data_IF_904546597779
#
_entry.id   IF_904546597779
#
_cell.length_a   1.000
_cell.length_b   1.000
_cell.length_c   1.000
_cell.angle_alpha   90.00
_cell.angle_beta   90.00
_cell.angle_gamma   90.00
#
_symmetry.space_group_name_H-M   'P 1'
#
loop_
_entity.id
_entity.type
_entity.pdbx_description
1 polymer ?
#
# COMPACT_ATOMS: atom_id res chain seq x y z
N UNK A 1 23.59 14.87 -19.32
CA UNK A 1 23.79 14.93 -18.10
C UNK A 1 22.39 14.09 -17.39
N UNK A 2 23.19 12.85 -16.39
CA UNK A 2 22.14 12.27 -15.86
C UNK A 2 21.84 13.26 -14.21
N UNK A 3 20.72 13.65 -14.29
CA UNK A 3 20.12 14.56 -13.12
C UNK A 3 20.46 13.42 -11.70
N UNK A 4 20.80 13.51 -10.61
CA UNK A 4 21.34 12.99 -9.43
C UNK A 4 20.19 12.92 -8.84
N UNK A 5 19.79 12.08 -8.10
CA UNK A 5 18.86 11.65 -7.41
C UNK A 5 18.30 12.75 -6.66
N UNK A 6 19.21 13.78 -5.98
CA UNK A 6 18.52 14.61 -4.76
C UNK A 6 18.33 15.65 -5.80
N UNK A 7 17.89 15.56 -6.84
CA UNK A 7 17.26 16.81 -7.69
C UNK A 7 16.40 16.46 -7.61
N UNK A 8 15.97 15.19 -7.28
CA UNK A 8 13.90 14.76 -7.24
C UNK A 8 13.59 15.03 -6.48
N UNK A 9 14.19 15.75 -5.17
CA UNK A 9 13.34 15.70 -3.90
C UNK A 9 14.01 17.18 -3.34
N UNK A 10 12.63 18.07 -3.25
CA UNK A 10 13.48 19.16 -1.78
C UNK A 10 12.82 18.52 -0.47
N UNK A 11 14.11 18.58 0.22
CA UNK A 11 14.01 18.73 1.80
C UNK A 11 13.27 20.30 2.14
N UNK A 12 12.61 20.03 2.86
CA UNK A 12 11.75 20.95 4.00
C UNK A 12 11.82 21.06 5.15
N UNK A 13 11.78 22.49 5.96
CA UNK A 13 12.58 22.50 7.25
C UNK A 13 12.04 21.64 8.37
N UNK A 14 11.16 21.41 8.24
CA UNK A 14 10.09 20.19 9.01
C UNK A 14 11.29 18.82 9.49
N UNK A 15 11.92 18.99 8.14
CA UNK A 15 13.10 17.67 8.34
C UNK A 15 14.19 17.61 9.65
N UNK A 16 14.31 19.14 9.49
CA UNK A 16 15.53 19.24 10.46
C UNK A 16 15.38 18.51 12.02
N UNK A 17 14.18 18.56 12.78
CA UNK A 17 14.22 17.17 14.42
C UNK A 17 14.78 15.79 13.53
N UNK A 18 14.63 15.57 12.39
CA UNK A 18 15.11 14.37 11.70
C UNK A 18 16.52 13.94 11.92
N UNK A 19 17.08 15.09 11.36
CA UNK A 19 18.55 15.47 10.89
C UNK A 19 19.35 15.52 11.61
N UNK A 20 19.03 15.85 13.00
CA UNK A 20 19.00 16.95 14.19
C UNK A 20 19.40 14.92 15.01
N UNK A 21 18.45 14.90 15.24
CA UNK A 21 18.37 13.25 15.92
C UNK A 21 18.93 12.37 15.32
N UNK A 22 19.42 11.85 13.91
CA UNK A 22 20.23 11.13 13.02
C UNK A 22 21.95 11.36 13.18
N UNK A 23 21.94 13.15 13.26
CA UNK A 23 23.70 13.39 13.57
C UNK A 23 23.92 12.96 14.72
N UNK A 24 22.97 13.03 16.09
CA UNK A 24 23.06 12.52 17.45
C UNK A 24 24.07 11.03 18.05
N UNK A 25 23.37 10.20 16.57
CA UNK A 25 23.49 8.76 16.52
C UNK A 25 25.41 8.31 16.46
N UNK A 26 25.49 7.82 17.77
CA UNK A 26 26.78 6.90 17.83
C UNK A 26 27.03 6.52 16.92
N UNK A 27 26.17 5.18 17.13
CA UNK A 27 26.15 3.60 16.57
C UNK A 27 24.72 3.59 15.94
N UNK A 28 24.77 2.49 14.87
CA UNK A 28 23.92 1.87 13.67
C UNK A 28 22.39 1.56 15.02
N UNK A 29 22.84 0.90 16.04
CA UNK A 29 22.12 -0.05 17.13
C UNK A 29 21.18 1.38 18.20
N UNK A 30 21.96 2.32 18.43
CA UNK A 30 21.85 4.12 18.57
C UNK A 30 20.30 4.33 18.40
N UNK A 31 19.74 4.07 16.89
CA UNK A 31 18.60 4.55 16.17
C UNK A 31 17.76 4.32 16.84
N UNK A 32 16.87 5.59 17.25
CA UNK A 32 15.11 5.02 17.69
C UNK A 32 14.76 4.30 16.69
N UNK A 33 13.60 2.96 16.53
CA UNK A 33 13.21 2.78 15.77
C UNK A 33 11.99 3.83 14.89
N UNK A 34 12.43 4.89 13.39
CA UNK A 34 11.76 5.39 12.89
C UNK A 34 10.64 4.71 11.40
N UNK A 35 10.25 4.54 11.52
CA UNK A 35 9.42 3.70 10.63
C UNK A 35 8.52 4.66 9.36
N UNK A 36 9.24 4.41 7.80
CA UNK A 36 8.39 5.20 7.26
C UNK A 36 7.31 4.23 6.19
N UNK A 37 6.35 4.89 6.33
CA UNK A 37 5.38 3.81 5.63
C UNK A 37 4.87 4.68 4.37
N UNK A 38 4.85 4.12 3.21
CA UNK A 38 4.16 3.97 1.88
C UNK A 38 3.26 3.88 1.37
N UNK A 39 2.35 5.03 0.65
CA UNK A 39 0.88 4.73 0.29
C UNK A 39 0.83 5.05 -1.06
N UNK A 40 1.81 4.99 -2.58
CA UNK A 40 2.11 5.48 -3.29
C UNK A 40 0.47 4.97 -4.44
N UNK A 41 -0.09 5.84 -5.01
CA UNK A 41 -1.20 5.22 -5.54
C UNK A 41 -1.08 5.09 -7.10
N UNK A 42 -1.26 3.85 -7.56
CA UNK A 42 -1.04 3.96 -9.16
C UNK A 42 -2.36 2.64 -9.53
N UNK A 43 -1.63 1.83 -10.65
CA UNK A 43 -2.39 0.72 -11.36
C UNK A 43 -3.08 -0.14 -10.42
N UNK A 44 -2.04 -0.16 -9.52
CA UNK A 44 -2.22 -1.65 -8.57
C UNK A 44 -2.78 -1.63 -7.03
N UNK A 45 -3.18 -0.02 -7.16
CA UNK A 45 -4.51 0.40 -5.63
C UNK A 45 -5.82 -0.54 -6.07
N UNK A 46 -6.01 -1.58 -5.90
CA UNK A 46 -7.49 -2.16 -5.44
C UNK A 46 -8.15 -1.13 -4.67
N UNK A 47 -9.41 -0.65 -4.92
CA UNK A 47 -10.09 0.35 -4.26
C UNK A 47 -10.04 1.33 -3.54
N UNK A 48 -8.80 2.04 -4.30
CA UNK A 48 -8.09 3.06 -4.08
C UNK A 48 -7.48 2.67 -2.19
N UNK A 49 -7.29 1.57 -1.75
CA UNK A 49 -7.51 1.73 -0.24
C UNK A 49 -6.12 1.95 0.52
N UNK A 50 -4.98 2.08 -0.63
CA UNK A 50 -3.63 2.76 0.00
C UNK A 50 -3.44 4.28 0.13
N UNK A 51 -4.01 4.80 -1.12
CA UNK A 51 -4.48 6.46 -0.92
C UNK A 51 -5.69 6.67 -0.26
N UNK A 52 -6.55 5.60 0.06
CA UNK A 52 -7.58 5.62 1.29
C UNK A 52 -7.37 5.54 2.48
N UNK A 53 -5.83 4.97 2.73
CA UNK A 53 -5.25 5.11 3.74
C UNK A 53 -4.47 6.23 4.56
N UNK A 54 -3.91 6.77 3.45
CA UNK A 54 -2.93 7.75 3.50
C UNK A 54 -3.61 9.16 3.88
N UNK A 55 -4.94 9.36 3.14
CA UNK A 55 -5.81 10.15 3.37
C UNK A 55 -6.17 10.38 4.54
N UNK A 56 -6.80 9.44 5.14
CA UNK A 56 -7.49 8.74 6.33
C UNK A 56 -6.02 9.08 7.91
N UNK A 57 -5.28 8.76 7.36
CA UNK A 57 -3.96 9.06 8.69
C UNK A 57 -3.87 10.64 8.28
N UNK A 58 -3.79 11.04 7.51
CA UNK A 58 -3.53 12.87 7.35
C UNK A 58 -4.48 13.59 7.89
N UNK A 59 -6.00 12.93 8.11
CA UNK A 59 -6.89 13.68 8.26
C UNK A 59 -7.08 13.28 9.74
N UNK A 60 -6.84 12.75 10.12
CA UNK A 60 -7.06 11.59 11.50
C UNK A 60 -5.63 12.29 12.58
N UNK A 61 -4.28 12.55 11.97
CA UNK A 61 -3.08 12.50 12.76
C UNK A 61 -2.71 14.41 12.68
N UNK A 62 -1.98 14.67 13.56
CA UNK A 62 -1.04 15.63 13.39
C UNK A 62 -0.01 15.48 12.42
N UNK A 63 0.43 16.18 11.50
CA UNK A 63 1.15 15.99 10.49
C UNK A 63 1.94 17.93 9.80
N UNK A 64 2.88 17.11 9.20
CA UNK A 64 3.93 18.18 8.57
C UNK A 64 4.74 17.63 7.32
N UNK A 65 4.85 18.24 6.40
CA UNK A 65 5.38 17.60 5.15
C UNK A 65 7.36 18.22 5.59
N UNK A 66 7.49 16.86 4.99
CA UNK A 66 9.36 16.96 5.50
C UNK A 66 10.31 16.51 4.45
N UNK A 67 9.35 16.32 3.35
CA UNK A 67 9.92 16.66 1.56
C UNK A 67 9.24 16.37 0.67
N UNK A 68 9.45 16.82 -0.15
CA UNK A 68 8.58 16.99 -1.65
C UNK A 68 9.54 16.43 -2.52
N UNK A 69 8.93 15.52 -3.54
CA UNK A 69 9.03 15.46 -4.97
C UNK A 69 9.08 16.28 -6.16
N UNK A 70 9.96 16.36 -6.91
CA UNK A 70 9.24 17.19 -8.26
C UNK A 70 8.57 16.29 -9.20
N UNK A 71 7.10 16.16 -9.03
CA UNK A 71 6.17 15.96 -9.44
C UNK A 71 6.26 15.66 -11.03
N UNK A 72 6.37 16.93 -11.93
CA UNK A 72 6.72 17.49 -12.63
C UNK A 72 7.90 16.41 -13.85
N UNK A 73 8.88 15.88 -13.46
CA UNK A 73 9.42 15.07 -13.63
C UNK A 73 9.02 13.66 -13.47
N UNK A 74 8.42 13.63 -12.29
CA UNK A 74 7.74 12.21 -12.36
C UNK A 74 6.10 11.53 -12.75
N UNK A 75 5.48 12.29 -12.76
CA UNK A 75 4.29 12.09 -13.92
C UNK A 75 3.97 12.69 -14.96
N UNK A 76 3.32 11.35 -15.48
CA UNK A 76 2.53 11.48 -16.96
C UNK A 76 1.58 12.49 -16.62
N UNK A 77 1.23 13.46 -16.78
CA UNK A 77 0.05 14.20 -16.52
C UNK A 77 -0.93 14.26 -17.86
N UNK A 78 -0.96 13.56 -18.62
CA UNK A 78 -1.63 13.33 -19.99
C UNK A 78 -2.16 11.77 -19.57
N UNK A 79 -1.91 10.77 -18.82
CA UNK A 79 -1.87 9.65 -18.21
C UNK A 79 -2.97 9.59 -17.04
N UNK A 80 -2.63 10.59 -15.99
CA UNK A 80 -3.12 11.04 -15.17
C UNK A 80 -3.42 13.01 -14.90
N UNK A 81 -4.56 12.95 -15.51
CA UNK A 81 -5.21 14.63 -16.14
C UNK A 81 -5.25 15.01 -14.40
N UNK A 82 -5.13 16.23 -14.27
CA UNK A 82 -5.20 16.82 -12.39
C UNK A 82 -5.99 17.72 -13.09
N UNK A 83 -7.07 17.69 -12.06
CA UNK A 83 -8.22 18.33 -11.88
C UNK A 83 -8.49 19.70 -11.63
N UNK A 84 -9.37 20.24 -13.19
CA UNK A 84 -9.23 21.54 -13.05
C UNK A 84 -10.74 21.98 -12.21
N UNK A 85 -11.46 23.24 -11.42
CA UNK A 85 -12.32 23.73 -11.52
C UNK A 85 -12.61 24.81 -12.31
N UNK A 86 -13.79 24.29 -13.25
CA UNK A 86 -14.19 25.73 -13.79
C UNK A 86 -15.75 26.16 -13.09
N UNK A 87 -16.27 27.40 -13.32
CA UNK A 87 -17.35 27.94 -12.63
C UNK A 87 -17.53 29.01 -13.73
N UNK A 88 -18.73 28.72 -13.99
CA UNK A 88 -19.63 29.91 -15.13
C UNK A 88 -18.63 30.13 -16.48
N UNK A 89 -17.66 30.95 -16.71
CA UNK A 89 -16.68 31.09 -18.16
C UNK A 89 -15.23 30.85 -17.72
N UNK A 90 -15.09 30.68 -16.56
CA UNK A 90 -13.49 30.91 -16.19
C UNK A 90 -12.79 29.59 -15.35
N UNK A 91 -11.62 28.60 -15.75
CA UNK A 91 -11.18 28.12 -14.93
C UNK A 91 -11.02 28.62 -13.32
N UNK A 92 -10.77 28.33 -12.40
CA UNK A 92 -10.31 29.03 -10.55
C UNK A 92 -10.03 27.79 -10.10
N UNK A 93 -9.68 26.95 -10.15
CA UNK A 93 -8.43 25.96 -9.34
C UNK A 93 -7.83 24.89 -10.23
N UNK A 94 -6.66 24.42 -9.80
CA UNK A 94 -5.92 23.30 -10.78
C UNK A 94 -5.28 22.69 -9.04
N UNK A 95 -5.44 21.68 -9.42
CA UNK A 95 -5.22 20.46 -7.90
C UNK A 95 -3.72 19.97 -8.63
N UNK A 96 -2.80 19.84 -8.12
CA UNK A 96 -1.30 19.61 -8.75
C UNK A 96 -1.34 18.43 -8.05
N UNK A 97 -0.37 17.05 -8.80
CA UNK A 97 -0.66 16.13 -8.02
C UNK A 97 1.07 16.09 -7.58
N UNK A 98 0.74 15.76 -6.10
CA UNK A 98 2.33 16.31 -5.12
C UNK A 98 2.27 14.68 -4.55
N UNK A 99 4.04 14.38 -4.84
CA UNK A 99 4.62 13.19 -3.97
C UNK A 99 5.39 13.71 -2.95
N UNK A 100 4.55 13.82 -1.68
CA UNK A 100 4.93 14.25 -0.36
C UNK A 100 5.48 13.03 0.73
N UNK A 101 6.51 13.27 1.24
CA UNK A 101 7.42 12.67 2.56
C UNK A 101 6.50 13.67 3.78
N UNK A 102 5.44 13.04 4.57
CA UNK A 102 5.05 14.17 5.84
C UNK A 102 5.74 13.23 6.71
N UNK A 103 5.93 13.98 8.07
CA UNK A 103 6.42 13.49 9.28
C UNK A 103 4.67 13.86 10.30
N UNK A 104 4.47 12.07 10.78
CA UNK A 104 2.87 12.12 11.36
C UNK A 104 3.70 12.01 12.86
N UNK A 105 2.54 12.37 13.94
CA UNK A 105 2.77 11.21 15.38
C UNK A 105 1.12 10.64 15.49
N UNK A 106 1.70 9.47 15.71
CA UNK A 106 0.18 8.44 16.33
C UNK A 106 -0.46 8.83 17.54
N UNK A 107 -1.63 7.87 17.83
CA UNK A 107 -2.39 8.65 18.77
C UNK A 107 -1.25 8.40 20.42
N UNK A 108 -0.15 8.08 20.60
CA UNK A 108 1.08 7.82 21.59
C UNK A 108 1.59 9.16 21.61
N UNK A 109 2.25 10.10 20.57
CA UNK A 109 2.70 10.84 19.88
C UNK A 109 4.13 10.36 19.36
N UNK A 110 3.78 8.86 19.31
CA UNK A 110 5.31 8.66 18.37
C UNK A 110 5.11 8.56 17.04
N UNK A 111 6.46 9.03 16.46
CA UNK A 111 6.72 10.06 15.44
C UNK A 111 6.82 8.57 14.21
N UNK A 112 6.00 8.84 13.09
CA UNK A 112 6.59 8.13 11.55
C UNK A 112 6.81 8.94 10.67
N UNK A 113 6.82 8.51 9.49
CA UNK A 113 7.08 9.11 8.26
C UNK A 113 5.91 8.39 7.70
N UNK A 114 4.97 9.13 6.72
CA UNK A 114 4.43 8.80 5.61
C UNK A 114 4.75 9.61 3.73
N UNK A 115 5.24 8.90 3.38
CA UNK A 115 5.25 9.02 1.73
C UNK A 115 3.94 8.62 1.32
N UNK A 116 3.30 9.58 0.67
CA UNK A 116 2.15 9.31 0.09
C UNK A 116 2.07 10.26 -1.30
N UNK A 117 1.05 9.99 -2.75
CA UNK A 117 1.05 10.86 -3.39
C UNK A 117 1.05 9.59 -4.81
N UNK A 118 1.03 9.31 -6.29
CA UNK A 118 1.16 8.53 -7.26
C UNK A 118 2.08 8.22 -7.47
N UNK A 119 2.03 6.78 -7.41
CA UNK A 119 3.19 6.40 -8.32
C UNK A 119 4.24 6.99 -9.26
N UNK A 120 5.37 7.40 -9.30
CA UNK A 120 5.84 8.05 -10.47
C UNK A 120 5.60 6.86 -11.92
N UNK A 121 5.22 7.48 -12.73
CA UNK A 121 5.59 6.72 -14.29
C UNK A 121 6.84 6.85 -14.63
N UNK A 122 7.83 7.76 -14.17
CA UNK A 122 9.27 8.37 -14.80
C UNK A 122 10.19 7.87 -13.91
N UNK A 123 11.48 7.66 -14.07
CA UNK A 123 12.59 7.82 -13.64
C UNK A 123 12.62 6.90 -12.00
N UNK A 124 11.99 5.42 -12.13
CA UNK A 124 12.01 4.67 -10.90
C UNK A 124 12.96 4.42 -10.24
N UNK A 125 14.27 4.27 -10.84
CA UNK A 125 15.40 4.08 -10.33
C UNK A 125 15.72 5.11 -9.62
N UNK A 126 16.14 6.45 -9.90
CA UNK A 126 16.25 8.19 -9.69
C UNK A 126 14.85 8.20 -8.23
N UNK A 127 13.75 8.09 -8.12
CA UNK A 127 13.28 8.14 -7.11
C UNK A 127 13.48 7.10 -6.10
N UNK A 128 13.66 5.95 -6.40
CA UNK A 128 14.09 5.06 -5.41
C UNK A 128 15.15 4.97 -4.64
N UNK A 129 16.41 5.87 -5.34
CA UNK A 129 17.48 6.32 -4.56
C UNK A 129 17.54 7.34 -4.23
N UNK A 130 16.39 8.69 -4.64
CA UNK A 130 16.34 9.56 -3.66
C UNK A 130 15.55 9.20 -2.16
N UNK A 131 14.52 8.33 -2.33
CA UNK A 131 14.06 7.72 -1.25
C UNK A 131 14.81 7.32 -0.18
N UNK A 132 15.74 6.59 -0.63
CA UNK A 132 17.15 5.37 0.02
C UNK A 132 17.98 6.64 0.59
N UNK A 133 18.11 7.78 0.33
CA UNK A 133 18.76 8.87 0.58
C UNK A 133 18.41 9.25 1.53
N UNK A 134 17.11 9.72 1.98
CA UNK A 134 16.03 10.26 2.41
C UNK A 134 15.98 9.21 4.13
N UNK A 135 15.53 7.80 3.57
CA UNK A 135 15.82 6.69 4.72
C UNK A 135 17.01 7.08 5.35
N UNK A 136 17.98 7.39 4.96
CA UNK A 136 19.63 7.18 5.50
C UNK A 136 19.58 8.56 6.27
N UNK A 137 19.13 9.42 5.35
CA UNK A 137 19.50 10.80 6.26
C UNK A 137 18.55 11.47 7.84
N UNK A 138 17.21 10.42 7.56
CA UNK A 138 16.11 10.80 8.45
C UNK A 138 16.36 9.65 9.51
N UNK A 139 17.51 8.64 9.50
CA UNK A 139 17.54 7.46 10.55
C UNK A 139 16.37 6.72 10.49
N UNK A 140 15.80 6.33 9.21
CA UNK A 140 14.29 5.58 9.33
C UNK A 140 15.17 3.68 9.33
N UNK A 141 14.36 3.17 10.19
CA UNK A 141 14.66 1.77 10.40
C UNK A 141 14.11 0.98 9.55
N UNK A 142 12.55 1.24 9.74
CA UNK A 142 11.93 -0.19 8.66
C UNK A 142 11.22 1.04 7.61
N UNK A 143 10.83 0.23 6.37
CA UNK A 143 9.94 0.95 5.71
C UNK A 143 8.74 -0.11 5.15
N UNK A 144 7.87 0.54 5.37
CA UNK A 144 6.34 -0.44 5.25
C UNK A 144 5.69 -0.26 4.46
N UNK A 145 5.70 -0.94 2.67
CA UNK A 145 3.95 -0.35 2.07
C UNK A 145 3.02 -1.11 3.02
N UNK A 146 2.09 -0.55 1.85
CA UNK A 146 0.68 -0.42 2.33
C UNK A 146 0.02 -0.66 0.39
N UNK A 147 -0.47 -1.72 0.09
CA UNK A 147 -1.36 -2.01 -1.39
C UNK A 147 -2.23 -2.80 -0.98
N UNK A 148 -3.19 -2.63 -2.32
CA UNK A 148 -4.15 -3.48 -2.51
C UNK A 148 -4.05 -4.31 -3.72
N UNK A 149 -4.58 -5.61 -3.91
CA UNK A 149 -4.63 -6.11 -4.85
C UNK A 149 -6.26 -6.76 -5.42
N UNK A 150 -6.67 -7.03 -6.41
CA UNK A 150 -7.69 -7.67 -6.31
C UNK A 150 -7.75 -9.27 -6.57
N UNK A 151 -8.63 -9.61 -6.12
CA UNK A 151 -8.47 -11.28 -5.73
C UNK A 151 -10.13 -12.23 -6.14
N UNK A 152 -9.91 -13.24 -6.45
CA UNK A 152 -11.31 -14.22 -6.36
C UNK A 152 -11.69 -14.14 -5.17
N UNK A 153 -11.69 -13.26 -3.63
CA UNK A 153 -12.45 -13.35 -2.62
C UNK A 153 -13.81 -12.81 -2.58
N UNK A 154 -14.77 -13.57 -1.56
CA UNK A 154 -16.07 -12.57 -1.27
C UNK A 154 -15.76 -11.05 0.01
N UNK A 155 -16.72 -10.72 -0.73
CA UNK A 155 -16.53 -9.21 0.44
C UNK A 155 -17.37 -10.01 1.70
N UNK A 156 -18.40 -10.94 1.66
CA UNK A 156 -18.59 -12.10 3.00
C UNK A 156 -17.81 -12.48 4.44
N UNK A 157 -16.33 -12.28 3.65
CA UNK A 157 -15.39 -12.79 4.56
C UNK A 157 -14.60 -11.99 5.48
N UNK A 158 -13.83 -12.11 6.48
CA UNK A 158 -12.71 -11.12 6.71
C UNK A 158 -11.61 -10.86 5.38
N UNK A 159 -11.36 -9.48 5.41
CA UNK A 159 -9.76 -9.42 4.27
C UNK A 159 -8.69 -9.99 5.11
N UNK A 160 -8.56 -10.48 3.87
CA UNK A 160 -7.23 -11.80 3.85
C UNK A 160 -5.73 -10.37 3.38
N UNK A 161 -4.31 -10.47 3.47
CA UNK A 161 -3.66 -9.93 3.86
C UNK A 161 -2.03 -10.89 3.06
N UNK A 162 -1.30 -10.44 1.77
CA UNK A 162 -0.38 -11.11 1.33
C UNK A 162 0.70 -10.09 2.13
N UNK A 163 1.44 -10.40 3.07
CA UNK A 163 2.51 -10.26 3.53
C UNK A 163 4.44 -10.11 2.28
N UNK A 164 4.98 -9.34 2.61
CA UNK A 164 6.03 -9.44 1.77
C UNK A 164 7.22 -8.53 2.39
N UNK A 165 8.55 -9.55 2.46
CA UNK A 165 9.53 -8.88 3.32
C UNK A 165 11.39 -8.95 2.57
N UNK A 166 12.11 -7.96 2.93
CA UNK A 166 13.47 -8.06 2.48
C UNK A 166 13.52 -9.27 3.03
N UNK A 167 13.58 -9.98 4.40
CA UNK A 167 13.21 -10.78 5.54
C UNK A 167 12.64 -11.68 5.97
N UNK A 168 12.32 -12.68 6.18
CA UNK A 168 11.62 -13.75 6.39
C UNK A 168 11.08 -13.34 7.61
N UNK A 169 11.82 -12.93 8.58
CA UNK A 169 11.74 -12.84 10.35
C UNK A 169 10.86 -11.86 10.59
N UNK A 170 10.84 -10.48 9.48
CA UNK A 170 9.94 -9.31 9.86
C UNK A 170 8.33 -9.63 9.25
N UNK A 171 8.11 -10.33 9.12
CA UNK A 171 6.50 -11.07 9.03
C UNK A 171 6.70 -12.52 9.43
N UNK A 172 7.19 -12.94 10.30
CA UNK A 172 7.33 -14.48 11.26
C UNK A 172 5.70 -14.88 11.00
N UNK A 173 4.60 -14.19 11.47
CA UNK A 173 3.21 -14.79 11.78
C UNK A 173 2.84 -14.54 10.53
N UNK A 174 3.03 -14.34 9.63
CA UNK A 174 2.39 -14.10 8.77
C UNK A 174 2.41 -15.45 7.46
N UNK A 175 1.45 -16.11 7.27
CA UNK A 175 1.72 -17.49 6.10
C UNK A 175 2.30 -17.10 4.96
N UNK A 176 3.11 -17.99 4.20
CA UNK A 176 3.22 -17.52 2.68
C UNK A 176 2.01 -18.81 2.03
N UNK A 177 1.67 -17.64 1.40
CA UNK A 177 0.29 -18.37 0.30
C UNK A 177 0.96 -18.92 -0.82
N UNK A 178 2.07 -18.12 -1.53
CA UNK A 178 2.55 -18.58 -2.93
C UNK A 178 4.14 -18.64 -3.06
N UNK A 179 4.45 -19.99 -4.04
CA UNK A 179 5.52 -19.91 -4.50
C UNK A 179 6.14 -18.53 -5.18
N UNK A 180 6.88 -19.70 -6.18
CA UNK A 180 7.94 -18.21 -7.28
C UNK A 180 7.14 -18.15 -8.56
N UNK A 181 6.79 -16.76 -8.10
CA UNK A 181 6.01 -16.18 -9.01
C UNK A 181 6.64 -14.99 -10.17
N UNK A 182 5.67 -14.45 -11.09
CA UNK A 182 6.26 -13.39 -11.86
C UNK A 182 5.38 -12.26 -12.01
N UNK A 183 5.48 -11.02 -11.65
CA UNK A 183 4.48 -10.53 -11.01
C UNK A 183 5.44 -8.77 -12.33
N UNK A 184 3.92 -8.31 -12.84
CA UNK A 184 4.74 -6.66 -12.89
C UNK A 184 5.08 -6.05 -12.59
N UNK A 185 6.72 -5.51 -12.49
CA UNK A 185 6.69 -4.68 -11.43
C UNK A 185 6.15 -3.30 -11.52
N UNK A 186 6.66 -2.60 -10.51
CA UNK A 186 6.02 -1.44 -9.13
C UNK A 186 6.56 -0.56 -8.56
N UNK A 187 6.86 0.74 -8.37
CA UNK A 187 8.01 1.32 -7.80
C UNK A 187 7.87 1.12 -6.35
N UNK A 188 6.84 0.63 -5.42
CA UNK A 188 6.61 -0.16 -4.12
C UNK A 188 7.25 -1.22 -4.34
N UNK A 189 7.49 -2.04 -5.38
CA UNK A 189 7.96 -3.65 -4.94
C UNK A 189 9.68 -2.86 -5.20
N UNK A 190 10.06 -2.56 -6.22
CA UNK A 190 11.64 -1.63 -6.55
C UNK A 190 12.07 -1.06 -5.50
N UNK A 191 11.62 -0.21 -4.66
CA UNK A 191 11.68 0.24 -3.35
C UNK A 191 12.25 -0.43 -2.28
N UNK A 192 11.17 -1.54 -2.06
CA UNK A 192 11.74 -2.92 -1.30
C UNK A 192 12.63 -3.83 -1.46
N UNK A 193 13.05 -3.59 -2.91
CA UNK A 193 13.97 -4.59 -3.52
C UNK A 193 15.44 -4.40 -3.09
N UNK A 194 15.81 -2.47 -3.89
CA UNK A 194 16.84 -1.82 -3.80
C UNK A 194 16.90 -1.55 -1.97
N UNK A 195 15.87 -1.08 -1.14
CA UNK A 195 16.24 -1.33 0.07
C UNK A 195 16.99 -2.50 0.56
N UNK A 196 16.75 -3.66 0.20
CA UNK A 196 16.88 -4.54 1.08
C UNK A 196 18.11 -5.34 0.45
N UNK A 197 18.88 -4.90 -0.53
CA UNK A 197 20.11 -4.69 -1.38
C UNK A 197 21.29 -3.80 -0.35
N UNK A 198 20.74 -2.75 0.30
CA UNK A 198 21.48 -1.58 1.14
C UNK A 198 21.18 -2.25 2.31
N UNK A 199 20.78 -3.46 3.02
CA UNK A 199 20.57 -3.75 4.13
C UNK A 199 18.98 -3.36 5.02
N UNK A 200 18.19 -2.17 4.58
CA UNK A 200 17.24 -1.38 5.07
C UNK A 200 15.85 -2.82 5.35
N UNK A 201 15.42 -3.12 6.59
CA UNK A 201 14.21 -3.60 6.94
C UNK A 201 12.84 -2.91 6.06
N UNK A 202 12.76 -3.74 4.58
CA UNK A 202 11.60 -3.15 4.28
C UNK A 202 10.52 -4.27 4.05
N UNK A 203 9.00 -4.04 4.04
CA UNK A 203 8.19 -5.26 4.38
C UNK A 203 6.78 -4.44 3.72
N UNK A 204 5.56 -5.11 3.95
CA UNK A 204 4.46 -4.71 3.37
C UNK A 204 3.47 -5.71 3.64
N UNK A 205 2.44 -4.64 3.26
CA UNK A 205 1.04 -5.98 3.53
C UNK A 205 0.40 -5.24 2.00
N UNK A 206 -0.23 -6.70 1.16
CA UNK A 206 -1.06 -6.05 0.26
C UNK A 206 -2.45 -6.97 0.72
N UNK A 207 -3.75 -6.06 0.45
CA UNK A 207 -5.11 -6.34 0.91
C UNK A 207 -6.00 -7.16 0.01
N UNK A 208 -6.54 -7.87 0.25
CA UNK A 208 -7.08 -8.90 -0.85
C UNK A 208 -8.69 -8.22 -0.97
N UNK A 209 -8.32 -7.70 -2.01
CA UNK A 209 -10.04 -6.80 -2.57
C UNK A 209 -10.94 -7.80 -3.14
N UNK A 210 -12.17 -8.24 -2.97
CA UNK A 210 -12.59 -8.72 -4.04
C UNK A 210 -13.13 -8.02 -5.13
N UNK A 211 -12.09 -9.08 -6.38
CA UNK A 211 -12.42 -8.17 -7.84
C UNK A 211 -13.55 -7.31 -8.29
N UNK A 212 -14.60 -7.56 -8.18
CA UNK A 212 -15.68 -6.98 -8.22
C UNK A 212 -16.16 -5.85 -7.29
N UNK A 213 -15.47 -5.19 -6.52
CA UNK A 213 -15.48 -3.94 -5.92
C UNK A 213 -13.97 -3.00 -6.20
N UNK A 214 -12.92 -3.87 -6.93
CA UNK A 214 -12.04 -2.97 -7.37
C UNK A 214 -11.75 -1.87 -7.94
N UNK A 215 -13.33 -1.59 -8.23
CA UNK A 215 -13.30 -0.10 -8.65
C UNK A 215 -14.24 0.61 -7.97
N UNK A 216 -14.30 0.67 -7.24
CA UNK A 216 -15.23 1.27 -5.64
C UNK A 216 -14.53 1.36 -4.26
N UNK A 217 -14.68 2.30 -3.72
CA UNK A 217 -14.22 2.19 -2.41
C UNK A 217 -14.59 0.89 -2.03
N UNK A 218 -13.70 0.58 -1.01
CA UNK A 218 -14.10 -0.48 0.10
C UNK A 218 -13.21 -0.49 1.45
N UNK A 219 -13.82 0.38 1.90
CA UNK A 219 -13.55 0.69 4.00
C UNK A 219 -13.22 -0.17 4.48
N UNK A 220 -13.63 -1.69 4.36
CA UNK A 220 -12.99 -2.59 5.24
C UNK A 220 -11.60 -3.05 4.46
N UNK A 221 -10.48 -2.76 3.22
CA UNK A 221 -9.61 -3.02 2.92
C UNK A 221 -8.61 -2.37 3.48
N UNK A 222 -8.87 -1.00 3.62
CA UNK A 222 -8.26 0.43 4.08
C UNK A 222 -7.99 0.05 5.59
N UNK A 223 -9.08 -0.27 6.44
CA UNK A 223 -9.40 -0.66 8.18
C UNK A 223 -8.13 -1.97 8.16
N UNK A 224 -8.27 -2.67 7.30
CA UNK A 224 -7.20 -4.06 6.77
C UNK A 224 -6.06 -3.59 7.27
N UNK A 225 -5.52 -2.92 6.37
CA UNK A 225 -4.06 -2.52 5.87
C UNK A 225 -3.06 -1.90 7.19
N UNK A 226 -4.50 -0.38 7.78
CA UNK A 226 -4.03 0.22 8.91
C UNK A 226 -3.72 -0.66 10.14
N UNK A 227 -5.02 -1.69 10.83
CA UNK A 227 -4.81 -2.92 11.61
C UNK A 227 -3.30 -3.28 11.76
N UNK A 228 -3.29 -3.70 10.28
CA UNK A 228 -2.03 -4.49 9.91
C UNK A 228 -0.45 -3.63 9.87
N UNK A 229 -0.68 -2.06 9.41
CA UNK A 229 0.48 -1.55 10.21
C UNK A 229 0.78 -1.06 11.44
N UNK A 230 -0.30 -0.98 12.19
CA UNK A 230 0.05 -1.27 13.86
C UNK A 230 0.52 -2.75 14.28
N UNK A 231 0.24 -3.46 13.85
CA UNK A 231 0.62 -4.91 14.06
C UNK A 231 2.16 -4.72 13.82
N UNK A 232 2.90 -4.79 12.75
CA UNK A 232 4.21 -4.77 12.06
C UNK A 232 4.72 -3.71 12.81
N UNK A 233 4.30 -2.45 12.98
CA UNK A 233 5.22 -0.94 13.75
C UNK A 233 5.46 -1.47 14.95
N UNK A 234 4.28 -1.43 15.61
CA UNK A 234 3.40 -0.78 17.09
C UNK A 234 2.69 0.45 16.91
N UNK A 235 2.44 1.29 15.95
CA UNK A 235 1.78 2.51 15.85
C UNK A 235 0.20 2.41 16.40
N UNK A 236 -0.10 3.35 17.50
CA UNK A 236 -1.36 3.16 17.46
C UNK A 236 -2.13 4.38 16.55
N UNK A 237 -2.78 3.52 15.91
CA UNK A 237 -3.48 4.48 14.56
C UNK A 237 -5.09 4.54 14.44
N UNK A 238 -5.84 5.71 14.66
CA UNK A 238 -7.20 5.66 14.36
C UNK A 238 -7.90 4.82 13.36
N UNK A 239 -8.91 4.22 14.17
CA UNK A 239 -9.91 3.11 13.33
C UNK A 239 -10.76 2.72 13.38
N UNK A 240 -11.24 3.85 14.23
CA UNK A 240 -12.66 3.41 14.52
C UNK A 240 -13.99 3.90 13.66
N UNK A 241 -13.79 5.29 12.66
CA UNK A 241 -14.41 5.71 11.74
C UNK A 241 -14.46 4.67 10.58
N UNK A 242 -13.41 4.56 10.48
CA UNK A 242 -12.75 3.30 9.14
C UNK A 242 -13.95 1.57 9.61
N UNK A 243 -14.09 1.20 10.93
CA UNK A 243 -14.56 0.56 11.30
C UNK A 243 -16.30 0.28 11.03
N UNK A 244 -16.73 1.88 11.32
CA UNK A 244 -18.00 2.17 11.03
C UNK A 244 -18.57 2.45 9.54
N UNK A 245 -17.69 2.70 9.02
CA UNK A 245 -17.94 2.76 7.75
C UNK A 245 -17.38 1.61 7.00
N UNK A 246 -17.00 0.60 7.28
CA UNK A 246 -16.83 -0.73 6.81
C UNK A 246 -17.63 -1.76 6.82
N UNK A 247 -18.47 -1.24 7.97
CA UNK A 247 -20.19 -1.91 8.35
C UNK A 247 -21.15 -1.80 7.75
N UNK A 248 -21.10 -0.29 7.67
CA UNK A 248 -22.06 0.48 6.47
C UNK A 248 -22.04 -0.05 5.69
N UNK A 249 -20.66 -0.29 4.61
CA UNK A 249 -20.26 -0.33 3.48
C UNK A 249 -21.14 -1.79 3.03
N UNK A 250 -20.50 -2.60 3.61
CA UNK A 250 -21.13 -4.15 4.06
C UNK A 250 -22.20 -4.39 3.71
N UNK A 251 -23.22 -3.18 4.47
CA UNK A 251 -24.77 -3.25 4.55
C UNK A 251 -24.87 -2.78 3.29
N UNK A 252 -24.56 -2.33 1.80
CA UNK A 252 -24.87 -1.95 1.23
C UNK A 252 -24.35 -2.41 0.16
N UNK A 253 -23.65 -3.31 0.03
CA UNK A 253 -23.00 -3.72 -0.66
C UNK A 253 -23.94 -5.42 -0.95
N UNK A 254 -24.26 -5.97 0.37
CA UNK A 254 -25.16 -7.49 0.68
C UNK A 254 -26.15 -6.20 -0.24
N UNK A 255 -26.84 -5.17 0.03
CA UNK A 255 -28.48 -5.64 -0.47
C UNK A 255 -28.34 -5.04 -1.98
N UNK A 256 -26.95 -4.67 -2.62
CA UNK A 256 -26.75 -4.75 -3.95
C UNK A 256 -26.84 -5.91 -4.96
N UNK A 257 -26.01 -7.40 -4.19
CA UNK A 257 -25.73 -8.55 -4.31
C UNK A 257 -27.42 -9.18 -4.29
N UNK A 258 -27.79 -8.72 -3.50
CA UNK A 258 -29.02 -9.40 -3.23
C UNK A 258 -30.42 -9.02 -3.70
N UNK A 259 -30.28 -7.94 -5.03
CA UNK A 259 -30.64 -7.67 -6.26
C UNK A 259 -30.71 -8.72 -7.67
N UNK A 260 -29.32 -9.52 -7.73
CA UNK A 260 -29.32 -10.15 -8.75
C UNK A 260 -29.44 -12.04 -7.97
N UNK A 261 -30.04 -12.92 -8.68
CA UNK A 261 -29.57 -14.03 -7.98
C UNK A 261 -28.00 -14.34 -8.52
N UNK A 262 -28.07 -14.27 -9.96
CA UNK A 262 -26.76 -14.57 -10.30
C UNK A 262 -25.16 -13.68 -9.56
N UNK A 263 -25.75 -12.77 -9.06
CA UNK A 263 -24.77 -12.02 -8.38
C UNK A 263 -24.59 -12.83 -7.05
N UNK A 264 -25.78 -13.42 -6.10
CA UNK A 264 -25.72 -13.90 -5.20
C UNK A 264 -25.31 -15.77 -5.37
N UNK A 265 -25.74 -16.21 -6.50
CA UNK A 265 -24.50 -17.43 -6.93
C UNK A 265 -23.24 -17.42 -6.98
N UNK A 266 -22.67 -16.25 -7.67
CA UNK A 266 -21.22 -15.90 -7.79
C UNK A 266 -20.55 -15.69 -6.33
N UNK A 267 -21.16 -14.72 -5.54
CA UNK A 267 -20.33 -14.50 -4.05
C UNK A 267 -20.84 -15.75 -3.33
N UNK A 268 -21.37 -16.65 -3.40
CA UNK A 268 -21.64 -18.23 -2.95
C UNK A 268 -20.76 -18.82 -2.85
N UNK A 269 -20.27 -18.78 -4.56
CA UNK A 269 -19.04 -19.54 -5.13
C UNK A 269 -18.12 -19.02 -4.69
N UNK A 270 -17.74 -18.10 -4.38
CA UNK A 270 -16.37 -17.32 -3.53
C UNK A 270 -16.23 -17.74 -2.28
N UNK A 271 -17.16 -17.76 -1.55
CA UNK A 271 -17.24 -18.32 -0.41
C UNK A 271 -16.85 -19.62 0.08
N UNK A 272 -17.60 -20.23 -0.86
CA UNK A 272 -16.97 -21.75 -0.76
C UNK A 272 -15.48 -21.91 -1.15
N UNK A 273 -14.88 -21.46 -1.94
CA UNK A 273 -13.68 -21.38 -2.11
C UNK A 273 -13.00 -20.39 -1.01
N UNK A 274 -13.25 -19.26 -0.84
CA UNK A 274 -12.72 -18.90 0.65
C UNK A 274 -12.68 -20.31 1.61
N UNK A 275 -13.26 -21.17 1.97
CA UNK A 275 -13.60 -21.71 3.13
C UNK A 275 -13.21 -22.94 3.34
N UNK A 276 -12.90 -23.08 1.93
CA UNK A 276 -12.41 -24.76 1.79
C UNK A 276 -10.90 -24.47 1.77
N UNK A 277 -10.10 -23.25 1.28
CA UNK A 277 -8.81 -22.90 1.44
C UNK A 277 -8.62 -22.78 3.28
N UNK A 278 -8.85 -21.57 3.73
CA UNK A 278 -8.84 -21.79 5.21
C UNK A 278 -8.78 -22.95 5.38
N UNK A 279 -10.42 -23.26 5.30
CA UNK A 279 -10.02 -25.07 6.70
C UNK A 279 -9.04 -26.12 5.99
N UNK A 280 -8.30 -25.97 4.84
CA UNK A 280 -7.26 -26.89 4.65
C UNK A 280 -6.03 -26.36 5.53
N UNK A 281 -6.18 -24.79 5.30
CA UNK A 281 -4.88 -24.42 6.39
C UNK A 281 -4.81 -24.68 7.50
N UNK A 282 -5.93 -24.42 8.24
CA UNK A 282 -6.59 -24.98 9.56
C UNK A 282 -5.58 -26.19 9.60
N UNK A 283 -5.96 -27.36 8.97
CA UNK A 283 -5.67 -28.51 9.04
C UNK A 283 -4.47 -28.69 9.07
N UNK A 284 -3.84 -27.81 8.01
CA UNK A 284 -1.87 -28.47 7.70
C UNK A 284 -1.21 -27.31 8.69
N UNK A 285 -1.66 -26.57 9.67
CA UNK A 285 -1.07 -26.20 10.79
C UNK A 285 -1.43 -26.84 11.95
N UNK A 286 -2.47 -27.28 11.98
CA UNK A 286 -2.60 -28.53 13.38
C UNK A 286 -1.29 -29.57 12.79
N UNK A 287 -0.90 -29.91 11.14
CA UNK A 287 -0.21 -31.56 11.20
C UNK A 287 1.45 -30.59 11.24
N UNK A 288 1.36 -29.71 11.46
CA UNK A 288 2.75 -29.29 11.64
C UNK A 288 3.33 -29.46 10.11
N UNK A 289 2.90 -29.38 8.93
CA UNK A 289 2.94 -29.83 7.49
C UNK A 289 2.93 -27.98 6.87
N UNK A 290 4.24 -28.00 6.00
CA UNK A 290 3.60 -27.49 5.04
C UNK A 290 3.00 -28.41 4.04
N UNK A 291 1.95 -27.83 4.34
CA UNK A 291 0.55 -28.47 3.36
C UNK A 291 0.32 -28.07 1.64
N UNK A 292 0.46 -29.07 1.04
CA UNK A 292 0.31 -28.23 -0.60
C UNK A 292 -0.53 -27.21 -0.80
N UNK A 293 0.04 -26.07 -1.63
CA UNK A 293 -1.13 -25.07 -2.11
C UNK A 293 -1.70 -25.37 -2.85
N UNK A 294 -2.61 -24.98 -3.26
CA UNK A 294 -3.20 -25.35 -4.70
C UNK A 294 -2.10 -24.63 -5.52
N UNK A 295 -2.14 -25.49 -6.62
CA UNK A 295 -0.73 -24.96 -7.53
C UNK A 295 -0.97 -23.48 -8.32
N UNK A 296 0.24 -23.04 -7.81
CA UNK A 296 0.12 -21.74 -8.23
C UNK A 296 -0.04 -21.42 -10.06
N UNK A 297 0.05 -22.24 -10.40
CA UNK A 297 -0.06 -22.00 -11.84
C UNK A 297 -1.41 -21.76 -12.52
N UNK A 298 -2.55 -22.42 -11.25
CA UNK A 298 -4.57 -21.97 -11.37
C UNK A 298 -4.49 -20.18 -11.07
N UNK A 299 -4.15 -19.88 -9.66
CA UNK A 299 -3.97 -18.48 -8.94
C UNK A 299 -3.80 -17.42 -9.65
N UNK A 300 -1.97 -17.83 -10.65
CA UNK A 300 -0.84 -17.02 -10.95
C UNK A 300 -1.88 -17.26 -12.91
N UNK A 301 -2.25 -17.69 -13.37
CA UNK A 301 -2.82 -17.46 -14.40
C UNK A 301 -3.85 -16.83 -14.53
N UNK A 302 -5.01 -16.73 -13.33
CA UNK A 302 -5.87 -16.02 -13.01
C UNK A 302 -5.28 -14.40 -12.54
N UNK A 303 -4.22 -14.38 -11.95
CA UNK A 303 -3.82 -13.28 -11.60
C UNK A 303 -2.98 -12.30 -12.68
N UNK A 304 -2.26 -12.90 -13.46
CA UNK A 304 -1.44 -12.63 -14.49
C UNK A 304 -2.55 -12.41 -15.77
N UNK A 305 -3.48 -13.38 -16.04
CA UNK A 305 -4.75 -12.78 -16.76
C UNK A 305 -5.76 -11.66 -16.46
N UNK A 306 -5.76 -10.97 -15.02
CA UNK A 306 -6.07 -9.74 -14.52
C UNK A 306 -5.25 -8.56 -14.79
N UNK A 307 -4.02 -9.00 -14.55
CA UNK A 307 -2.61 -7.88 -15.41
C UNK A 307 -2.95 -8.01 -16.38
N UNK A 308 -2.84 -8.37 -17.38
CA UNK A 308 -3.23 -8.93 -19.07
C UNK A 308 -4.40 -7.74 -19.39
N UNK A 309 -5.69 -8.20 -18.49
CA UNK A 309 -6.72 -6.94 -19.03
C UNK A 309 -7.13 -5.73 -18.59
N UNK A 310 -5.59 -5.56 -17.28
CA UNK A 310 -5.57 -4.33 -17.28
C UNK A 310 -4.82 -3.19 -18.52
N UNK A 311 -3.80 -4.31 -18.62
CA UNK A 311 -2.44 -3.86 -19.64
C UNK A 311 -3.31 -3.40 -20.90
N UNK A 312 -4.58 -4.38 -21.00
CA UNK A 312 -5.47 -4.09 -22.92
C UNK A 312 -6.45 -2.65 -22.53
N UNK A 313 -7.00 -2.29 -21.72
CA UNK A 313 -7.99 -1.68 -21.03
C UNK A 313 -7.03 -0.47 -21.63
N UNK A 314 -5.72 -0.16 -21.85
CA UNK A 314 -4.61 0.73 -21.56
C UNK A 314 -4.52 1.27 -23.01
N UNK A 315 -4.60 0.26 -24.48
CA UNK A 315 -4.64 0.64 -25.91
C UNK A 315 -5.13 0.74 -26.25
N UNK A 316 -6.58 1.01 -25.94
CA UNK A 316 -7.82 1.44 -26.76
C UNK A 316 -8.25 2.88 -26.45
#
# INVERSE_FOLDING_TARGET
>A
MAQRPEELVELLPEAEPFLTAEAAVAAPGDRRGLVLVHALTGDFDAADSAESAAAHLLAGLPHRPVARFDADLLVDYRARRPRMSFAGDRYQSYTAPEIVLSALEDDSGEPFLLLHGPEPDYRWEGFVAAVAGLVERLGVTSVVALQAIPMPVPHTRPVTVTAHATRRALIGSYPVYWGDLVVPGSVPALLELRLGEAGVDALGVAAHVPHYLAQATYPAATLTLLEHLGRLTGLLLPTETLREAAQQHRTDVDEQIARSADNTAVVAALEQQYDQFTAARASSDLLGSVGEVPSGEELGAEFERFLAEQDRHRGE
#
